data_IF_812691377944
#
_entry.id   IF_812691377944
#
_cell.length_a   1.000
_cell.length_b   1.000
_cell.length_c   1.000
_cell.angle_alpha   90.00
_cell.angle_beta   90.00
_cell.angle_gamma   90.00
#
_symmetry.space_group_name_H-M   'P 1'
#
loop_
_entity.id
_entity.type
_entity.pdbx_description
1 polymer ?
#
# COMPACT_ATOMS: atom_id res chain seq x y z
N UNK A 1 5.83 -6.86 -12.74
CA UNK A 1 5.36 -8.10 -12.66
C UNK A 1 6.09 -9.03 -12.45
N UNK A 2 7.22 -9.11 -13.40
CA UNK A 2 8.45 -10.15 -13.81
C UNK A 2 9.34 -10.61 -12.38
N UNK A 3 9.49 -9.60 -11.80
CA UNK A 3 9.95 -9.11 -10.33
C UNK A 3 9.72 -9.90 -9.03
N UNK A 4 8.44 -9.66 -9.04
CA UNK A 4 7.86 -9.96 -8.02
C UNK A 4 7.28 -11.19 -7.97
N UNK A 5 6.67 -11.76 -9.41
CA UNK A 5 6.67 -13.10 -9.90
C UNK A 5 7.98 -14.53 -9.25
N UNK A 6 9.29 -13.29 -9.73
CA UNK A 6 10.45 -14.27 -9.32
C UNK A 6 10.43 -14.19 -7.61
N UNK A 7 10.51 -12.70 -7.55
CA UNK A 7 10.04 -12.52 -5.83
C UNK A 7 9.33 -14.11 -5.30
N UNK A 8 8.01 -14.05 -5.44
CA UNK A 8 7.20 -15.26 -5.09
C UNK A 8 7.63 -16.66 -5.00
N UNK A 9 8.44 -16.87 -6.10
CA UNK A 9 8.99 -18.22 -6.37
C UNK A 9 10.56 -18.32 -5.12
N UNK A 10 11.61 -17.19 -5.24
CA UNK A 10 12.52 -17.55 -4.46
C UNK A 10 11.89 -17.54 -2.68
N UNK A 11 10.79 -16.75 -2.30
CA UNK A 11 9.93 -17.13 -1.13
C UNK A 11 9.23 -18.31 -0.98
N UNK A 12 9.18 -19.46 -1.66
CA UNK A 12 8.89 -20.85 -1.97
C UNK A 12 7.14 -20.97 -2.59
N UNK A 13 6.32 -19.40 -2.43
CA UNK A 13 5.35 -19.45 -3.21
C UNK A 13 5.08 -19.37 -4.68
N UNK A 14 3.32 -20.27 -4.91
CA UNK A 14 3.13 -20.66 -6.29
C UNK A 14 2.24 -19.11 -6.94
N UNK A 15 3.25 -18.93 -7.96
CA UNK A 15 2.71 -17.60 -8.71
C UNK A 15 0.81 -17.93 -9.61
N UNK A 16 -0.18 -18.16 -8.68
CA UNK A 16 -1.26 -18.06 -9.22
C UNK A 16 -2.31 -17.17 -9.57
N UNK A 17 -3.04 -17.12 -10.31
CA UNK A 17 -4.00 -16.22 -10.88
C UNK A 17 -4.63 -15.13 -9.85
N UNK A 18 -5.17 -15.70 -8.61
CA UNK A 18 -5.61 -14.77 -7.49
C UNK A 18 -4.08 -13.68 -6.90
N UNK A 19 -3.36 -14.36 -6.83
CA UNK A 19 -1.59 -13.87 -6.63
C UNK A 19 -1.25 -12.44 -7.69
N UNK A 20 -1.20 -12.98 -8.66
CA UNK A 20 -0.56 -12.49 -9.80
C UNK A 20 -2.20 -10.83 -10.09
N UNK A 21 -3.25 -11.73 -10.13
CA UNK A 21 -4.16 -10.45 -9.85
C UNK A 21 -4.03 -9.24 -9.06
N UNK A 22 -3.79 -9.68 -7.47
CA UNK A 22 -3.77 -8.82 -6.68
C UNK A 22 -2.56 -8.24 -6.86
N UNK A 23 -1.27 -7.97 -7.10
CA UNK A 23 -0.14 -7.65 -7.49
C UNK A 23 -0.70 -6.46 -8.57
N UNK A 24 -1.39 -7.12 -9.74
CA UNK A 24 -1.36 -6.13 -10.59
C UNK A 24 -2.17 -5.02 -10.23
N UNK A 25 -3.22 -5.44 -9.10
CA UNK A 25 -3.96 -3.83 -8.71
C UNK A 25 -3.14 -3.10 -8.26
N UNK A 26 -2.43 -3.98 -7.23
CA UNK A 26 -1.40 -2.83 -6.16
C UNK A 26 -0.10 -2.44 -6.88
N UNK A 27 0.18 -2.78 -7.95
CA UNK A 27 0.95 -2.07 -9.21
C UNK A 27 0.12 -0.82 -9.72
N UNK A 28 -1.06 -0.91 -10.34
CA UNK A 28 -1.61 0.24 -10.40
C UNK A 28 -2.13 1.51 -9.60
N UNK A 29 -2.43 0.69 -8.37
CA UNK A 29 -3.11 1.58 -7.18
C UNK A 29 -2.45 1.55 -5.70
N UNK A 30 -1.67 2.35 -5.10
CA UNK A 30 -1.48 2.71 -4.04
C UNK A 30 -2.60 2.74 -3.35
N UNK A 31 -2.54 2.00 -1.58
CA UNK A 31 -3.64 2.43 -0.35
C UNK A 31 -4.72 2.16 -0.99
N UNK A 32 -5.01 0.81 -1.48
CA UNK A 32 -6.34 0.15 -1.93
C UNK A 32 -6.89 -0.66 -0.40
N UNK A 33 -7.84 -1.13 -0.12
CA UNK A 33 -8.75 -2.50 0.61
C UNK A 33 -8.64 -3.41 0.14
N UNK A 34 -9.04 -4.37 0.55
CA UNK A 34 -9.50 -5.50 0.21
C UNK A 34 -10.21 -5.52 -0.91
N UNK A 35 -11.54 -5.05 -0.63
CA UNK A 35 -12.97 -5.00 -1.29
C UNK A 35 -12.36 -4.52 -2.84
N UNK A 36 -11.18 -3.53 -2.87
CA UNK A 36 -11.05 -2.57 -3.92
C UNK A 36 -9.95 -3.62 -5.02
N UNK A 37 -9.37 -4.14 -3.97
CA UNK A 37 -8.45 -5.16 -4.78
C UNK A 37 -9.35 -6.36 -5.43
N UNK A 38 -10.14 -6.92 -4.40
CA UNK A 38 -11.08 -8.14 -5.25
C UNK A 38 -12.19 -8.00 -6.38
N UNK A 39 -12.25 -6.28 -6.15
CA UNK A 39 -13.05 -5.71 -7.47
C UNK A 39 -12.35 -6.03 -8.45
N UNK A 40 -11.34 -5.45 -8.59
CA UNK A 40 -10.13 -5.17 -9.56
C UNK A 40 -9.88 -6.97 -9.94
N UNK A 41 -9.42 -7.85 -9.07
CA UNK A 41 -8.89 -8.97 -9.09
C UNK A 41 -10.19 -9.77 -10.38
N UNK A 42 -11.34 -9.46 -9.84
CA UNK A 42 -12.57 -10.41 -10.32
C UNK A 42 -12.98 -9.78 -11.95
N UNK A 43 -12.48 -7.95 -11.96
CA UNK A 43 -12.58 -7.74 -13.52
C UNK A 43 -11.48 -8.50 -14.47
N UNK A 44 -10.57 -8.94 -13.67
CA UNK A 44 -8.96 -9.37 -14.87
C UNK A 44 -9.28 -11.29 -14.63
N UNK A 45 -10.13 -11.47 -13.58
CA UNK A 45 -9.73 -12.75 -13.99
C UNK A 45 -11.14 -13.48 -13.65
N UNK A 46 -12.52 -13.40 -13.80
CA UNK A 46 -13.45 -13.36 -13.80
C UNK A 46 -14.07 -13.78 -12.83
N UNK A 47 -13.36 -14.82 -11.91
CA UNK A 47 -14.11 -15.26 -10.59
C UNK A 47 -13.12 -15.33 -9.18
N UNK A 48 -12.94 -14.68 -8.25
CA UNK A 48 -12.14 -14.67 -7.21
C UNK A 48 -13.02 -14.50 -5.68
N UNK A 49 -12.99 -15.09 -4.74
CA UNK A 49 -13.94 -15.17 -4.08
C UNK A 49 -12.96 -13.76 -2.97
N UNK A 50 -14.23 -13.20 -2.30
CA UNK A 50 -13.50 -12.15 -1.51
C UNK A 50 -12.24 -12.44 -0.27
N UNK A 51 -12.99 -13.97 0.19
CA UNK A 51 -11.87 -14.53 1.17
C UNK A 51 -10.68 -14.95 0.45
N UNK A 52 -10.54 -15.40 -0.88
CA UNK A 52 -9.46 -15.59 -1.34
C UNK A 52 -8.46 -14.65 -1.87
N UNK A 53 -8.72 -13.08 -1.73
CA UNK A 53 -8.60 -12.15 -1.86
C UNK A 53 -7.76 -11.72 -0.49
N UNK A 54 -8.63 -12.00 0.53
CA UNK A 54 -8.24 -11.81 1.93
C UNK A 54 -6.58 -12.80 2.14
N UNK A 55 -6.63 -14.28 1.96
CA UNK A 55 -5.88 -14.97 2.28
C UNK A 55 -4.57 -14.48 1.72
N UNK A 56 -4.91 -14.06 0.03
CA UNK A 56 -3.63 -13.56 -0.45
C UNK A 56 -2.87 -12.16 0.07
N UNK A 57 -3.65 -11.46 0.03
CA UNK A 57 -3.09 -10.55 0.66
C UNK A 57 -1.94 -10.60 2.30
N UNK A 58 -3.16 -11.26 3.25
CA UNK A 58 -2.46 -11.49 4.41
C UNK A 58 -1.14 -12.37 3.92
N UNK A 59 -0.98 -13.60 2.83
CA UNK A 59 0.00 -13.98 2.71
C UNK A 59 1.21 -13.51 2.40
N UNK A 60 1.00 -12.32 1.27
CA UNK A 60 1.44 -11.27 0.55
C UNK A 60 2.30 -10.58 1.57
N UNK A 61 1.97 -10.28 2.83
CA UNK A 61 2.13 -9.18 3.51
C UNK A 61 3.11 -9.78 4.93
N UNK A 62 2.64 -10.88 5.10
CA UNK A 62 3.30 -11.98 6.45
C UNK A 62 5.20 -12.04 5.67
N UNK A 63 4.75 -12.13 4.04
CA UNK A 63 5.90 -12.71 3.38
C UNK A 63 7.15 -10.92 3.31
N UNK A 64 6.62 -9.97 3.57
CA UNK A 64 7.00 -8.71 2.98
C UNK A 64 6.82 -8.06 1.59
N UNK A 65 6.02 -8.58 0.67
CA UNK A 65 6.05 -8.11 -0.05
C UNK A 65 4.89 -6.81 -0.49
N UNK A 66 4.05 -6.68 0.72
CA UNK A 66 3.16 -6.17 0.87
C UNK A 66 3.24 -5.64 2.39
N UNK A 67 3.05 -3.97 2.14
CA UNK A 67 2.41 -4.00 3.54
C UNK A 67 1.84 -3.50 3.66
N UNK A 68 1.05 -3.62 5.20
CA UNK A 68 -0.74 -3.29 5.78
C UNK A 68 -0.85 -1.62 6.19
N UNK A 69 -1.65 -1.01 6.13
CA UNK A 69 -1.55 0.10 6.86
C UNK A 69 -2.96 0.54 7.47
N UNK A 70 -2.57 0.34 9.14
CA UNK A 70 -3.72 0.29 9.79
C UNK A 70 -4.30 1.23 10.33
N UNK A 71 -5.50 1.84 10.13
CA UNK A 71 -6.16 3.20 10.29
C UNK A 71 -6.87 2.96 11.27
N UNK A 72 -7.05 3.81 12.56
CA UNK A 72 -8.29 3.77 13.64
C UNK A 72 -9.49 3.96 12.48
N UNK A 73 -10.67 3.14 12.95
CA UNK A 73 -11.87 3.28 11.92
C UNK A 73 -12.06 3.09 10.67
N UNK A 74 -11.18 2.64 9.96
CA UNK A 74 -11.42 2.52 8.56
C UNK A 74 -10.59 0.84 8.15
N UNK A 75 -11.26 0.38 7.12
CA UNK A 75 -10.45 -0.97 6.79
C UNK A 75 -8.99 -1.13 6.50
N UNK A 76 -8.04 -2.03 6.93
CA UNK A 76 -6.81 -2.13 6.33
C UNK A 76 -6.75 -1.57 4.76
N UNK A 77 -5.76 -0.79 4.33
CA UNK A 77 -5.20 -0.66 2.95
C UNK A 77 -3.99 -1.13 2.47
N UNK A 78 -3.55 -1.57 1.84
CA UNK A 78 -2.36 -2.58 1.13
C UNK A 78 -1.61 -1.84 0.02
N UNK A 79 -0.62 -1.47 0.10
CA UNK A 79 0.65 -1.44 -0.74
C UNK A 79 1.65 -2.20 -1.18
N UNK A 80 2.59 -2.48 -2.17
CA UNK A 80 4.03 -2.97 -2.24
C UNK A 80 4.86 -2.35 -1.67
N UNK A 81 5.49 -3.62 -0.51
CA UNK A 81 6.56 -3.36 0.11
C UNK A 81 7.28 -2.95 -0.99
N UNK A 82 8.06 -1.67 -1.06
CA UNK A 82 9.28 -1.18 -2.30
C UNK A 82 10.41 -1.23 -1.71
N UNK A 83 10.26 -0.70 -0.25
CA UNK A 83 11.56 -0.96 0.15
C UNK A 83 12.35 0.66 0.50
N UNK A 84 11.57 1.24 -0.48
CA UNK A 84 11.78 2.80 -0.46
C UNK A 84 11.41 2.91 1.10
N UNK A 85 11.58 4.46 1.28
CA UNK A 85 11.41 5.13 3.16
C UNK A 85 10.69 5.92 2.75
N UNK A 86 9.59 5.65 2.73
CA UNK A 86 8.18 6.89 2.95
C UNK A 86 7.43 6.73 4.07
N UNK A 87 6.60 7.92 4.21
CA UNK A 87 5.90 7.87 5.56
C UNK A 87 4.17 8.08 4.79
N UNK A 88 3.04 7.73 6.06
CA UNK A 88 2.04 8.03 5.48
C UNK A 88 0.94 9.25 5.83
N UNK A 89 0.59 9.84 4.93
CA UNK A 89 -0.53 11.23 5.35
C UNK A 89 -1.90 10.87 5.18
N UNK A 90 -2.49 11.19 5.91
CA UNK A 90 -3.80 10.26 6.50
C UNK A 90 -4.71 11.39 6.51
N UNK A 91 -5.95 11.79 5.80
CA UNK A 91 -7.07 13.20 6.04
C UNK A 91 -7.87 12.56 7.12
N UNK A 92 -7.93 13.23 8.08
CA UNK A 92 -9.32 13.07 9.35
C UNK A 92 -10.08 12.92 8.82
N UNK A 93 -10.70 13.82 7.81
CA UNK A 93 -12.11 14.06 7.35
C UNK A 93 -12.59 13.02 6.11
N UNK A 94 -11.72 12.17 5.14
CA UNK A 94 -12.30 11.59 4.03
C UNK A 94 -11.63 10.11 3.99
N UNK A 95 -9.99 10.19 4.68
CA UNK A 95 -9.57 9.32 5.19
C UNK A 95 -8.21 8.74 3.97
N UNK A 96 -8.15 9.76 2.92
CA UNK A 96 -7.16 9.51 1.83
C UNK A 96 -6.05 9.71 2.65
N UNK A 97 -4.94 8.86 2.04
CA UNK A 97 -3.51 8.38 2.09
C UNK A 97 -2.79 9.05 1.07
N UNK A 98 -1.70 9.68 1.62
CA UNK A 98 -0.39 10.03 0.55
C UNK A 98 0.90 9.83 0.94
N UNK A 99 1.72 9.35 0.04
CA UNK A 99 2.78 8.99 0.55
C UNK A 99 3.81 10.33 1.16
N UNK A 100 4.49 10.59 1.93
CA UNK A 100 5.67 11.68 2.06
C UNK A 100 6.80 10.94 2.48
N UNK A 101 7.97 11.37 1.58
CA UNK A 101 9.27 11.24 1.91
C UNK A 101 9.66 11.20 3.07
N UNK A 102 10.54 10.40 3.97
CA UNK A 102 11.09 10.08 4.86
C UNK A 102 12.20 11.79 4.66
N UNK A 103 11.87 12.53 6.04
CA UNK A 103 12.73 13.35 6.05
C UNK A 103 14.18 13.13 6.39
N UNK A 104 14.60 11.88 7.18
CA UNK A 104 15.91 11.66 6.77
C UNK A 104 16.31 10.63 5.67
N UNK A 105 15.85 9.96 5.35
CA UNK A 105 16.18 10.08 4.21
C UNK A 105 16.38 8.01 3.60
N UNK A 106 16.70 7.77 4.90
CA UNK A 106 17.17 6.24 4.86
C UNK A 106 16.28 5.50 5.79
N UNK A 107 15.69 4.22 5.80
CA UNK A 107 15.17 3.24 6.67
C UNK A 107 16.76 2.81 7.60
N UNK A 108 15.97 2.51 8.64
CA UNK A 108 14.51 2.50 10.00
C UNK A 108 15.02 4.34 10.01
N UNK A 109 14.13 5.10 9.70
CA UNK A 109 14.32 6.48 9.57
C UNK A 109 13.66 6.70 11.44
N UNK A 110 13.52 5.99 12.43
CA UNK A 110 13.57 6.14 13.40
C UNK A 110 14.07 4.95 14.28
N UNK A 111 15.58 4.86 14.25
CA UNK A 111 16.03 3.84 15.24
C UNK A 111 15.68 5.09 16.66
N UNK A 112 15.38 4.77 17.83
CA UNK A 112 14.98 5.20 19.00
C UNK A 112 16.79 5.13 19.85
N UNK A 113 17.09 6.42 20.18
CA UNK A 113 17.96 6.83 20.63
C UNK A 113 18.36 5.63 22.18
N UNK A 114 17.24 4.82 22.41
CA UNK A 114 17.38 4.18 23.65
C UNK A 114 16.81 2.61 23.35
N UNK A 115 17.33 2.19 22.48
CA UNK A 115 16.02 0.74 22.43
C UNK A 115 16.79 -0.79 23.08
N UNK A 116 16.43 -0.14 24.33
CA UNK A 116 16.62 -0.91 25.89
C UNK A 116 16.23 -2.66 25.54
N UNK A 117 17.15 -3.33 24.65
CA UNK A 117 16.70 -5.09 24.48
C UNK A 117 15.69 -5.13 23.41
N UNK A 118 15.24 -4.24 23.03
CA UNK A 118 14.35 -4.42 21.64
C UNK A 118 14.87 -4.88 20.54
N UNK A 119 14.40 -5.82 19.66
CA UNK A 119 14.59 -6.77 18.41
C UNK A 119 13.74 -5.96 17.65
N UNK A 120 13.95 -4.27 17.33
CA UNK A 120 13.40 -3.25 16.02
C UNK A 120 13.21 -4.19 15.04
N UNK A 121 12.32 -4.60 14.38
CA UNK A 121 11.73 -4.98 13.15
C UNK A 121 11.22 -3.63 12.07
N UNK A 122 10.46 -3.11 12.59
CA UNK A 122 10.00 -1.96 11.72
C UNK A 122 9.52 -0.36 12.73
N UNK A 123 9.68 0.30 11.89
CA UNK A 123 9.16 1.64 12.27
C UNK A 123 8.20 2.93 11.29
N UNK A 124 7.35 3.28 11.50
CA UNK A 124 6.45 3.81 10.54
C UNK A 124 6.23 5.29 11.46
N UNK A 125 5.89 5.76 10.41
CA UNK A 125 5.16 7.21 10.94
C UNK A 125 4.16 7.67 10.36
N UNK A 126 3.10 7.78 10.61
CA UNK A 126 1.61 8.36 10.00
C UNK A 126 1.60 9.61 10.38
N UNK A 127 1.25 10.59 9.69
CA UNK A 127 0.64 12.32 9.88
C UNK A 127 -0.62 11.95 9.79
N UNK A 128 -1.59 13.01 10.45
CA UNK A 128 -3.13 13.33 10.61
C UNK A 128 -3.22 14.43 10.44
N UNK A 129 -3.98 14.65 9.12
CA UNK A 129 -4.08 16.86 8.76
C UNK A 129 -6.08 16.17 7.63
N UNK A 130 -5.83 16.91 6.98
CA UNK A 130 -7.04 17.66 5.77
C UNK A 130 -5.89 17.42 4.48
N UNK A 131 -6.69 16.94 3.44
CA UNK A 131 -6.36 17.02 2.06
C UNK A 131 -6.57 17.82 1.89
N UNK A 132 -5.74 18.74 0.87
CA UNK A 132 -6.49 19.74 0.03
C UNK A 132 -8.00 19.87 -0.27
N UNK A 133 -8.30 18.94 -0.61
CA UNK A 133 -10.27 18.80 -1.19
C UNK A 133 -10.87 18.79 0.01
N UNK A 134 -10.53 18.56 1.49
CA UNK A 134 -11.31 18.57 2.71
C UNK A 134 -10.80 19.65 3.50
N UNK A 135 -9.99 20.71 3.04
CA UNK A 135 -9.64 21.69 3.88
C UNK A 135 -10.60 23.19 3.12
N UNK A 136 -11.22 23.03 4.70
CA UNK A 136 -11.99 24.75 4.09
C UNK A 136 -11.50 25.90 3.32
N UNK A 137 -11.90 26.31 2.45
CA UNK A 137 -11.12 27.79 1.64
C UNK A 137 -10.63 27.56 0.35
N UNK A 138 -10.09 25.92 0.39
CA UNK A 138 -9.35 26.04 -0.68
C UNK A 138 -10.43 25.25 -2.11
N UNK A 139 -10.17 25.88 -3.16
CA UNK A 139 -11.40 25.41 -4.20
C UNK A 139 -10.63 24.17 -4.52
N UNK A 140 -11.41 23.29 -5.00
CA UNK A 140 -11.08 21.61 -5.17
C UNK A 140 -9.92 22.05 -6.71
N UNK A 141 -9.08 21.31 -6.62
CA UNK A 141 -7.90 21.15 -7.14
C UNK A 141 -8.35 20.81 -8.74
N UNK A 142 -8.44 21.76 -9.75
CA UNK A 142 -8.64 20.71 -10.91
C UNK A 142 -8.16 19.52 -11.41
N UNK A 143 -9.10 18.41 -11.82
CA UNK A 143 -8.51 16.73 -12.03
C UNK A 143 -7.28 16.94 -12.75
N UNK A 144 -6.43 16.23 -12.42
CA UNK A 144 -5.02 16.03 -12.60
C UNK A 144 -5.12 14.89 -14.19
N UNK A 145 -5.47 15.97 -15.45
CA UNK A 145 -5.14 15.56 -16.26
C UNK A 145 -3.90 14.09 -16.50
N UNK A 146 -4.60 13.21 -16.93
CA UNK A 146 -3.59 11.99 -17.06
C UNK A 146 -2.23 12.58 -18.79
N UNK A 147 -1.56 12.73 -18.46
CA UNK A 147 -0.61 12.86 -19.72
C UNK A 147 -0.20 11.79 -20.04
N UNK A 148 -1.03 11.41 -21.36
CA UNK A 148 -0.49 10.30 -22.34
C UNK A 148 0.52 10.58 -22.43
N UNK A 149 2.33 10.23 -22.62
CA UNK A 149 3.14 10.50 -23.04
C UNK A 149 3.07 9.23 -24.36
N UNK A 150 2.75 9.60 -25.67
CA UNK A 150 3.07 8.41 -26.68
C UNK A 150 4.71 8.84 -27.40
N UNK A 151 5.65 7.86 -26.84
CA UNK A 151 6.62 7.79 -27.75
C UNK A 151 6.99 6.47 -28.01
#
# INVERSE_FOLDING_TARGET
>A
MKELETRLRELGMRVTRPRRAVLDELLLRSHIDVAQIAAGARQRIGRVSTQAVYDVVHTLTGAGILRSIELPGSPAVFELARGDNHHHLVCRACGRIADVPCPVGKAPCLRPLDATGYAIEEAEVTYWGLCPECRPGIPPAAPHGTTITTH
#
